data_IF_207326374381
#
_entry.id   IF_207326374381
#
_cell.length_a   1.000
_cell.length_b   1.000
_cell.length_c   1.000
_cell.angle_alpha   90.00
_cell.angle_beta   90.00
_cell.angle_gamma   90.00
#
_symmetry.space_group_name_H-M   'P 1'
#
loop_
_entity.id
_entity.type
_entity.pdbx_description
1 polymer ?
#
# COMPACT_ATOMS: atom_id res chain seq x y z
N UNK A 1 -40.34 37.82 -43.75
CA UNK A 1 -39.37 38.46 -43.06
C UNK A 1 -40.07 39.37 -42.54
N UNK A 2 -40.06 39.11 -41.19
CA UNK A 2 -40.24 39.33 -39.83
C UNK A 2 -38.76 40.58 -39.60
N UNK A 3 -39.07 41.47 -40.17
CA UNK A 3 -37.94 42.81 -39.46
C UNK A 3 -38.29 43.19 -37.85
N UNK A 4 -37.46 42.73 -37.17
CA UNK A 4 -37.40 43.26 -35.65
C UNK A 4 -36.64 44.08 -35.24
N UNK A 5 -37.32 45.38 -34.80
CA UNK A 5 -36.44 46.46 -34.25
C UNK A 5 -35.15 46.03 -33.49
N UNK A 6 -35.75 44.93 -32.83
CA UNK A 6 -35.01 44.34 -31.64
C UNK A 6 -34.08 42.89 -31.71
N UNK A 7 -34.03 42.14 -32.96
CA UNK A 7 -33.18 41.50 -32.80
C UNK A 7 -32.33 41.24 -32.82
N UNK A 8 -31.21 42.29 -33.09
CA UNK A 8 -29.74 42.82 -33.13
C UNK A 8 -29.56 42.83 -31.03
N UNK A 9 -30.85 43.28 -30.57
CA UNK A 9 -30.55 43.43 -28.89
C UNK A 9 -30.70 42.02 -28.29
N UNK A 10 -32.17 41.47 -28.58
CA UNK A 10 -32.04 40.01 -28.46
C UNK A 10 -30.42 38.87 -28.78
N UNK A 11 -30.27 39.15 -30.03
CA UNK A 11 -29.00 38.16 -30.07
C UNK A 11 -27.49 38.44 -29.45
N UNK A 12 -27.35 40.10 -29.29
CA UNK A 12 -26.17 40.54 -28.41
C UNK A 12 -26.61 40.34 -26.72
N UNK A 13 -27.48 40.01 -25.97
CA UNK A 13 -28.35 39.41 -25.06
C UNK A 13 -27.91 37.93 -25.06
N UNK A 14 -28.54 37.37 -25.73
CA UNK A 14 -28.61 36.01 -25.78
C UNK A 14 -26.53 35.72 -25.84
N UNK A 15 -25.71 36.50 -26.80
CA UNK A 15 -24.17 36.26 -27.12
C UNK A 15 -23.49 36.52 -25.36
N UNK A 16 -23.88 37.37 -25.01
CA UNK A 16 -23.88 37.92 -23.77
C UNK A 16 -23.71 36.95 -22.60
N UNK A 17 -25.31 36.43 -22.01
CA UNK A 17 -25.82 35.68 -21.41
C UNK A 17 -25.19 33.73 -21.63
N UNK A 18 -24.64 33.43 -23.10
CA UNK A 18 -23.70 32.42 -23.44
C UNK A 18 -22.52 32.43 -23.14
N UNK A 19 -21.67 33.91 -23.31
CA UNK A 19 -19.98 33.95 -22.78
C UNK A 19 -20.14 34.34 -21.41
N UNK A 20 -21.22 34.92 -20.50
CA UNK A 20 -21.45 34.51 -19.24
C UNK A 20 -21.39 33.28 -18.18
N UNK A 21 -22.41 32.45 -19.16
CA UNK A 21 -22.38 30.82 -18.40
C UNK A 21 -21.12 30.12 -18.69
N UNK A 22 -20.00 30.41 -20.13
CA UNK A 22 -19.57 30.07 -19.89
C UNK A 22 -18.16 30.12 -19.12
N UNK A 23 -18.18 31.72 -18.73
CA UNK A 23 -17.18 32.17 -17.65
C UNK A 23 -17.89 31.67 -16.16
N UNK A 24 -19.06 31.21 -16.17
CA UNK A 24 -19.29 30.81 -15.22
C UNK A 24 -19.00 28.97 -14.77
N UNK A 25 -19.48 28.14 -16.22
CA UNK A 25 -18.80 27.30 -16.20
C UNK A 25 -17.60 26.69 -16.27
N UNK A 26 -16.60 27.91 -16.57
CA UNK A 26 -14.75 27.81 -16.46
C UNK A 26 -13.98 28.18 -14.92
N UNK A 27 -15.51 29.03 -14.64
CA UNK A 27 -14.72 29.01 -12.97
C UNK A 27 -15.39 28.17 -11.80
N UNK A 28 -16.52 27.56 -12.21
CA UNK A 28 -16.86 26.28 -11.47
C UNK A 28 -16.06 24.94 -12.11
N UNK A 29 -15.88 24.79 -13.18
CA UNK A 29 -14.52 23.63 -13.82
C UNK A 29 -12.91 24.12 -13.23
N UNK A 30 -12.93 25.69 -12.64
CA UNK A 30 -11.69 25.91 -12.62
C UNK A 30 -11.09 25.61 -10.88
N UNK A 31 -12.36 25.41 -10.36
CA UNK A 31 -13.13 25.15 -8.57
C UNK A 31 -12.52 23.33 -8.50
N UNK A 32 -12.33 22.51 -9.81
CA UNK A 32 -12.04 21.38 -9.27
C UNK A 32 -10.78 21.68 -8.94
N UNK A 33 -10.44 21.22 -7.75
CA UNK A 33 -8.76 21.76 -6.91
C UNK A 33 -7.87 20.49 -8.04
N UNK A 34 -6.99 20.76 -8.92
CA UNK A 34 -6.06 20.36 -9.33
C UNK A 34 -5.99 19.30 -8.29
N UNK A 35 -5.85 18.25 -7.91
CA UNK A 35 -4.84 17.00 -7.01
C UNK A 35 -3.43 17.42 -7.51
N UNK A 36 -2.89 18.57 -6.40
CA UNK A 36 -1.35 18.73 -6.60
C UNK A 36 -0.67 17.16 -6.98
N UNK A 37 -0.72 16.60 -7.92
CA UNK A 37 0.33 15.73 -8.29
C UNK A 37 1.78 16.33 -7.74
N UNK A 38 2.07 15.34 -6.44
CA UNK A 38 3.58 15.46 -6.19
C UNK A 38 3.86 16.70 -6.99
N UNK A 39 5.12 17.96 -6.28
CA UNK A 39 5.61 18.53 -7.74
C UNK A 39 6.28 17.96 -8.24
N UNK A 40 5.94 18.52 -9.47
CA UNK A 40 7.26 18.08 -11.07
C UNK A 40 8.13 19.06 -10.57
N UNK A 41 9.21 17.83 -9.79
CA UNK A 41 10.60 17.99 -9.72
C UNK A 41 11.51 17.20 -11.12
N UNK A 42 11.90 17.72 -12.09
CA UNK A 42 12.53 16.90 -13.12
C UNK A 42 12.15 15.60 -13.71
N UNK A 43 12.54 15.22 -14.71
CA UNK A 43 12.80 14.15 -15.70
C UNK A 43 12.15 12.64 -14.19
N UNK A 44 10.92 12.24 -14.90
CA UNK A 44 11.02 11.22 -13.82
C UNK A 44 12.26 9.98 -14.21
N UNK A 45 12.95 9.59 -12.65
CA UNK A 45 13.86 8.68 -12.84
C UNK A 45 14.14 7.38 -14.10
N UNK A 46 14.84 7.24 -14.48
CA UNK A 46 15.21 6.18 -15.88
C UNK A 46 14.12 4.98 -15.42
N UNK A 47 14.70 4.47 -14.19
CA UNK A 47 14.12 3.26 -13.35
C UNK A 47 12.15 2.94 -13.26
N UNK A 48 12.07 4.00 -13.27
CA UNK A 48 10.48 3.66 -13.60
C UNK A 48 10.01 3.42 -15.11
N UNK A 49 10.08 4.20 -15.76
CA UNK A 49 10.03 3.26 -17.05
C UNK A 49 10.06 2.08 -17.84
N UNK A 50 11.05 1.84 -16.93
CA UNK A 50 12.32 0.79 -17.17
C UNK A 50 11.60 -1.05 -16.52
N UNK A 51 12.02 -0.88 -15.39
CA UNK A 51 10.61 -1.91 -14.29
C UNK A 51 9.74 -1.60 -14.05
N UNK A 52 9.19 -0.41 -13.50
CA UNK A 52 7.79 -0.11 -12.86
C UNK A 52 6.77 -0.12 -14.52
N UNK A 53 6.83 -0.17 -15.09
CA UNK A 53 5.88 -0.53 -16.53
C UNK A 53 4.47 -1.41 -16.18
N UNK A 54 3.72 -0.82 -15.49
CA UNK A 54 2.39 -2.03 -14.94
C UNK A 54 1.62 -2.70 -16.35
N UNK A 55 1.87 -1.95 -17.52
CA UNK A 55 1.33 -2.57 -18.65
C UNK A 55 1.94 -4.03 -19.25
N UNK A 56 3.22 -4.22 -18.94
CA UNK A 56 3.58 -5.21 -19.20
C UNK A 56 4.04 -6.13 -18.32
N UNK A 57 4.56 -7.84 -18.13
CA UNK A 57 5.28 -8.58 -17.45
C UNK A 57 6.77 -8.45 -17.96
N UNK A 58 7.46 -7.69 -16.98
CA UNK A 58 8.63 -7.65 -17.44
C UNK A 58 9.99 -9.30 -17.07
N UNK A 59 11.24 -9.26 -17.68
CA UNK A 59 11.60 -10.65 -16.98
C UNK A 59 12.88 -10.38 -16.10
N UNK A 60 13.17 -11.52 -15.29
CA UNK A 60 14.28 -11.00 -14.48
C UNK A 60 15.32 -12.69 -14.60
N UNK A 61 16.22 -13.25 -15.07
CA UNK A 61 17.30 -13.77 -14.87
C UNK A 61 17.88 -13.99 -13.70
N UNK A 62 17.83 -14.43 -12.42
CA UNK A 62 18.72 -14.67 -11.45
C UNK A 62 19.69 -15.51 -11.35
N UNK A 63 21.49 -15.27 -12.17
CA UNK A 63 21.89 -15.95 -12.20
C UNK A 63 22.97 -16.59 -10.91
N UNK A 64 23.30 -17.20 -10.61
CA UNK A 64 23.69 -17.57 -9.09
C UNK A 64 23.73 -19.50 -9.25
N UNK A 65 25.11 -19.54 -8.78
CA UNK A 65 25.85 -20.65 -9.07
C UNK A 65 25.14 -21.57 -8.59
N UNK A 66 25.00 -21.48 -7.01
CA UNK A 66 24.62 -22.26 -5.84
C UNK A 66 23.28 -21.92 -5.80
N UNK A 67 22.24 -21.69 -6.70
CA UNK A 67 21.06 -21.67 -6.31
C UNK A 67 20.53 -22.42 -4.68
N UNK A 68 20.73 -23.83 -5.23
CA UNK A 68 20.42 -24.85 -3.92
C UNK A 68 20.75 -24.50 -2.74
N UNK A 69 21.91 -23.95 -2.42
CA UNK A 69 22.82 -23.73 -1.26
C UNK A 69 22.18 -22.15 -0.81
N UNK A 70 21.71 -21.33 -2.35
CA UNK A 70 20.98 -19.77 -0.98
C UNK A 70 19.79 -20.40 -0.22
N UNK A 71 18.71 -21.38 -1.24
CA UNK A 71 17.47 -21.72 -0.97
C UNK A 71 17.55 -22.26 0.42
N UNK A 72 18.67 -23.37 0.83
CA UNK A 72 18.73 -23.88 1.61
C UNK A 72 18.86 -22.94 3.36
N UNK A 73 20.11 -21.48 2.73
CA UNK A 73 20.21 -21.24 3.60
C UNK A 73 19.42 -19.43 3.47
N UNK A 74 18.31 -19.42 3.10
CA UNK A 74 17.10 -18.94 2.78
C UNK A 74 16.75 -18.14 4.24
N UNK A 75 16.58 -18.82 5.37
CA UNK A 75 16.35 -18.15 6.47
C UNK A 75 17.38 -17.06 7.47
N UNK A 76 18.50 -17.40 7.19
CA UNK A 76 19.78 -16.34 7.78
C UNK A 76 19.69 -15.05 6.74
N UNK A 77 18.75 -14.70 5.77
CA UNK A 77 18.67 -13.48 5.38
C UNK A 77 20.02 -12.87 5.30
N UNK A 78 21.47 -13.79 4.68
CA UNK A 78 22.41 -13.12 4.01
C UNK A 78 22.42 -12.55 2.35
N UNK A 79 23.43 -12.04 2.16
CA UNK A 79 23.21 -11.42 0.60
C UNK A 79 24.06 -12.39 0.01
N UNK A 80 24.10 -12.75 -1.05
CA UNK A 80 24.91 -13.48 -2.23
C UNK A 80 24.84 -13.00 -3.11
N UNK A 81 26.22 -12.50 -3.46
CA UNK A 81 26.39 -12.07 -5.10
C UNK A 81 26.05 -12.68 -6.14
N UNK A 82 25.08 -12.06 -7.06
CA UNK A 82 24.44 -12.83 -8.61
C UNK A 82 24.66 -12.00 -9.62
N UNK A 83 24.07 -12.24 -10.77
CA UNK A 83 23.94 -11.51 -11.73
C UNK A 83 22.54 -11.72 -12.20
N UNK A 84 22.07 -9.83 -12.24
CA UNK A 84 20.85 -10.18 -12.84
C UNK A 84 20.60 -9.65 -14.04
N UNK A 85 19.98 -10.41 -14.96
CA UNK A 85 19.63 -10.30 -16.79
C UNK A 85 18.07 -9.65 -16.13
N UNK A 86 17.88 -8.05 -16.69
CA UNK A 86 16.49 -7.83 -16.04
C UNK A 86 16.45 -6.83 -18.18
N UNK A 87 14.94 -7.71 -18.18
CA UNK A 87 14.45 -7.50 -19.67
C UNK A 87 15.92 -7.27 -20.33
N UNK A 88 16.56 -8.26 -20.33
CA UNK A 88 17.82 -9.26 -21.40
C UNK A 88 19.33 -7.83 -21.22
N UNK A 89 19.20 -7.46 -20.24
CA UNK A 89 20.42 -6.02 -19.92
C UNK A 89 20.89 -6.67 -18.56
N UNK A 90 22.10 -7.04 -18.44
CA UNK A 90 23.02 -7.72 -17.55
C UNK A 90 23.42 -7.10 -16.26
N UNK A 91 23.01 -6.99 -15.27
CA UNK A 91 23.47 -6.28 -13.77
C UNK A 91 24.55 -7.42 -12.82
N UNK A 92 25.92 -7.51 -12.81
CA UNK A 92 26.97 -8.26 -12.11
C UNK A 92 26.87 -7.22 -11.05
N UNK A 93 27.24 -8.88 -9.87
CA UNK A 93 27.58 -8.15 -8.63
C UNK A 93 26.26 -7.58 -7.45
N UNK A 94 25.34 -7.89 -8.18
CA UNK A 94 24.17 -7.30 -7.44
C UNK A 94 23.94 -8.45 -6.34
N UNK A 95 23.71 -7.44 -4.63
CA UNK A 95 23.49 -8.55 -3.62
C UNK A 95 21.92 -9.45 -3.49
N UNK A 96 22.04 -10.58 -3.36
CA UNK A 96 20.60 -11.13 -2.95
C UNK A 96 20.08 -11.72 -2.27
N UNK A 97 19.34 -12.02 -1.57
CA UNK A 97 18.72 -11.68 -0.21
C UNK A 97 17.63 -12.34 -0.14
N UNK A 98 17.19 -13.61 0.77
CA UNK A 98 15.69 -13.53 0.33
C UNK A 98 15.30 -12.95 1.85
N UNK A 99 13.73 -12.46 1.78
CA UNK A 99 13.37 -11.47 2.74
C UNK A 99 11.75 -11.99 3.44
N UNK A 100 11.30 -11.10 4.24
CA UNK A 100 10.38 -12.05 4.97
C UNK A 100 10.38 -12.27 6.33
N UNK A 101 9.46 -12.31 7.38
CA UNK A 101 9.39 -12.69 8.55
C UNK A 101 8.57 -13.74 8.89
N UNK A 102 7.18 -13.81 8.57
CA UNK A 102 6.49 -15.11 9.19
C UNK A 102 5.83 -15.84 7.74
N UNK A 103 6.17 -14.83 6.70
CA UNK A 103 6.23 -16.07 5.15
C UNK A 103 7.31 -16.39 4.91
N UNK A 104 9.01 -16.18 5.65
CA UNK A 104 9.98 -16.94 5.13
C UNK A 104 10.00 -17.93 5.86
N UNK A 105 9.67 -18.08 7.21
CA UNK A 105 9.30 -18.62 8.22
C UNK A 105 8.41 -20.16 7.82
N UNK A 106 7.27 -19.90 7.68
CA UNK A 106 6.33 -20.65 7.09
C UNK A 106 7.14 -21.30 5.46
N UNK A 107 7.05 -20.43 5.02
CA UNK A 107 7.42 -21.24 3.61
C UNK A 107 8.81 -22.18 3.60
N UNK A 108 9.46 -22.07 4.55
CA UNK A 108 10.43 -23.21 5.30
C UNK A 108 9.82 -24.41 5.64
N UNK A 109 8.98 -24.07 6.47
CA UNK A 109 8.19 -24.87 7.31
C UNK A 109 7.45 -25.87 6.65
N UNK A 110 6.69 -25.24 5.58
CA UNK A 110 5.85 -26.41 4.79
C UNK A 110 7.05 -26.59 3.46
N UNK A 111 8.62 -26.60 3.86
CA UNK A 111 8.87 -27.33 2.65
C UNK A 111 8.66 -26.98 1.32
N UNK A 112 8.36 -25.43 1.09
CA UNK A 112 8.57 -24.79 0.24
C UNK A 112 9.87 -24.02 -0.37
N UNK A 113 9.89 -23.61 -1.47
CA UNK A 113 11.41 -23.03 -2.10
C UNK A 113 11.02 -21.46 -2.58
N UNK A 114 9.64 -21.34 -2.93
CA UNK A 114 9.43 -19.64 -3.25
C UNK A 114 9.13 -18.89 -2.43
N UNK A 115 10.27 -17.78 -1.93
CA UNK A 115 10.74 -17.01 -1.00
C UNK A 115 10.22 -15.48 -2.05
N UNK A 116 10.36 -14.28 -1.20
CA UNK A 116 10.05 -13.05 -1.43
C UNK A 116 11.97 -13.25 -1.56
N UNK A 117 11.85 -12.08 -2.45
CA UNK A 117 13.69 -11.93 -2.55
C UNK A 117 13.78 -10.47 -2.45
N UNK A 118 14.65 -10.19 -1.85
CA UNK A 118 15.44 -8.79 -2.47
C UNK A 118 16.65 -8.54 -2.90
N UNK A 119 17.30 -7.18 -3.94
CA UNK A 119 18.33 -7.51 -4.64
C UNK A 119 18.09 -5.68 -4.08
N UNK A 120 19.87 -5.67 -4.11
CA UNK A 120 20.36 -4.73 -3.79
C UNK A 120 21.95 -4.67 -4.91
N UNK A 121 21.53 -3.11 -5.41
CA UNK A 121 22.77 -3.17 -6.33
C UNK A 121 24.16 -2.48 -5.97
N UNK A 122 23.62 -1.56 -4.78
CA UNK A 122 25.03 -1.08 -4.27
C UNK A 122 25.76 -2.08 -3.39
N UNK A 123 24.98 -3.01 -3.19
CA UNK A 123 25.69 -4.25 -1.57
C UNK A 123 27.32 -4.70 -2.16
N UNK A 124 27.11 -5.26 -3.04
CA UNK A 124 28.95 -5.65 -3.46
C UNK A 124 29.70 -4.57 -4.54
N UNK A 125 29.18 -3.59 -4.99
CA UNK A 125 29.16 -2.44 -5.80
C UNK A 125 29.48 -1.19 -5.66
N UNK A 126 30.40 -0.37 -5.05
CA UNK A 126 30.16 0.97 -4.33
C UNK A 126 29.32 1.73 -5.76
N UNK A 127 27.99 2.44 -5.36
CA UNK A 127 27.33 3.15 -6.71
C UNK A 127 26.46 2.21 -7.80
N UNK A 128 26.64 0.96 -7.41
CA UNK A 128 25.74 0.41 -8.32
C UNK A 128 24.05 0.48 -8.15
N UNK A 129 23.94 0.78 -9.71
CA UNK A 129 22.19 1.19 -9.36
C UNK A 129 21.75 0.48 -10.74
N UNK A 130 20.19 0.15 -11.14
CA UNK A 130 19.24 0.38 -12.25
C UNK A 130 18.85 1.34 -12.63
N UNK A 131 19.63 1.88 -13.14
CA UNK A 131 18.91 3.54 -13.67
C UNK A 131 18.47 4.70 -12.64
N UNK A 132 19.18 4.51 -11.50
CA UNK A 132 18.79 5.48 -10.63
C UNK A 132 17.75 4.51 -9.40
N UNK A 133 18.24 3.55 -9.42
CA UNK A 133 17.54 2.55 -8.48
C UNK A 133 18.28 1.72 -7.54
N UNK A 134 18.41 1.90 -5.92
CA UNK A 134 18.98 1.37 -5.37
C UNK A 134 18.85 -0.40 -5.40
N UNK A 135 17.68 -0.26 -4.88
CA UNK A 135 16.83 -1.76 -4.65
C UNK A 135 15.20 -1.48 -4.47
N UNK A 136 15.05 -3.24 -4.90
CA UNK A 136 14.03 -3.79 -5.57
C UNK A 136 13.69 -4.91 -4.43
N UNK A 137 12.25 -5.44 -4.25
CA UNK A 137 11.67 -6.64 -3.54
C UNK A 137 11.12 -7.67 -5.23
N UNK A 138 11.70 -9.01 -5.04
CA UNK A 138 10.49 -9.76 -5.73
C UNK A 138 9.36 -10.22 -4.96
N UNK A 139 8.20 -10.29 -4.71
CA UNK A 139 7.28 -10.32 -3.65
C UNK A 139 6.83 -11.77 -4.27
N UNK A 140 6.80 -12.55 -3.52
CA UNK A 140 6.05 -13.72 -3.76
C UNK A 140 4.77 -14.11 -3.93
N UNK A 141 3.84 -13.29 -3.18
CA UNK A 141 2.24 -13.06 -3.33
C UNK A 141 2.27 -14.08 -2.26
N UNK A 142 2.79 -14.21 -1.18
CA UNK A 142 2.42 -15.55 -0.07
C UNK A 142 1.14 -14.69 0.73
N UNK A 143 0.41 -16.02 0.58
CA UNK A 143 -1.07 -15.91 1.06
C UNK A 143 -2.10 -14.43 0.37
N UNK A 144 -1.71 -14.43 -1.33
CA UNK A 144 -2.13 -13.79 -2.24
C UNK A 144 -2.29 -14.28 -3.47
N UNK A 145 -3.42 -15.28 -3.34
CA UNK A 145 -4.08 -16.23 -4.50
C UNK A 145 -4.56 -15.49 -5.97
N UNK A 146 -4.55 -14.03 -5.84
CA UNK A 146 -4.95 -13.10 -6.21
C UNK A 146 -3.64 -12.90 -7.53
N UNK A 147 -2.63 -12.93 -6.36
CA UNK A 147 -1.14 -12.55 -7.24
C UNK A 147 -1.44 -10.57 -6.75
N UNK A 148 -2.95 -9.88 -6.80
CA UNK A 148 -3.07 -8.42 -7.54
C UNK A 148 -3.27 -6.98 -5.64
N UNK A 149 -3.28 -7.85 -4.79
CA UNK A 149 -3.68 -7.51 -3.55
C UNK A 149 -2.97 -6.09 -3.41
N UNK A 150 -1.27 -6.28 -2.84
CA UNK A 150 -0.37 -5.22 -3.23
C UNK A 150 -0.56 -4.05 -4.15
N UNK A 151 -0.29 -4.74 -5.54
CA UNK A 151 -0.29 -4.07 -6.94
C UNK A 151 -1.56 -3.30 -6.77
N UNK A 152 -2.85 -3.41 -6.12
CA UNK A 152 -4.25 -2.69 -6.52
C UNK A 152 -4.34 -2.03 -4.81
N UNK A 153 -3.35 -2.08 -4.26
CA UNK A 153 -3.38 -0.71 -3.07
C UNK A 153 -2.40 -0.18 -3.29
N UNK A 154 -1.22 -0.05 -3.62
CA UNK A 154 -0.57 0.79 -4.30
C UNK A 154 -1.03 1.43 -5.45
N UNK A 155 -1.40 0.95 -6.47
CA UNK A 155 -2.26 1.91 -7.63
C UNK A 155 -4.06 2.70 -6.61
N UNK A 156 -4.40 2.01 -5.77
CA UNK A 156 -5.46 2.98 -4.80
C UNK A 156 -4.80 4.41 -4.06
N UNK A 157 -3.05 3.72 -3.39
CA UNK A 157 -2.35 4.93 -2.48
C UNK A 157 -1.95 5.99 -3.91
N UNK A 158 -1.41 5.58 -5.29
CA UNK A 158 -1.38 6.30 -5.88
C UNK A 158 -2.42 6.89 -6.56
N UNK A 159 -3.53 6.86 -6.87
CA UNK A 159 -4.43 7.49 -7.26
C UNK A 159 -5.20 8.28 -5.96
N UNK A 160 -5.19 8.12 -4.91
CA UNK A 160 -5.51 9.29 -4.21
C UNK A 160 -4.06 10.23 -3.55
N UNK A 161 -3.11 10.17 -3.75
CA UNK A 161 -1.86 10.70 -4.08
C UNK A 161 -1.09 10.85 -2.74
N UNK A 162 -0.82 9.27 -2.57
CA UNK A 162 -0.18 9.27 -1.17
C UNK A 162 1.28 9.05 -1.99
N UNK A 163 2.22 9.32 -1.34
CA UNK A 163 3.54 8.40 -1.86
C UNK A 163 3.59 6.94 -1.54
N UNK A 164 3.62 5.85 -2.48
CA UNK A 164 3.94 4.88 -2.13
C UNK A 164 4.85 4.29 -3.38
N UNK A 165 5.56 2.84 -3.25
CA UNK A 165 6.26 2.20 -3.91
C UNK A 165 5.87 2.52 -5.62
N UNK A 166 6.45 1.96 -5.99
CA UNK A 166 6.40 1.61 -7.51
C UNK A 166 6.36 -0.02 -7.90
N UNK A 167 5.32 -0.58 -8.63
CA UNK A 167 5.18 -1.98 -8.87
C UNK A 167 4.76 -2.11 -10.06
N UNK A 168 5.50 -3.55 -10.45
CA UNK A 168 5.04 -4.42 -11.70
C UNK A 168 5.24 -6.01 -11.90
N UNK A 169 4.76 -6.43 -12.51
CA UNK A 169 4.81 -8.01 -12.77
C UNK A 169 5.96 -8.11 -13.44
N UNK A 170 6.86 -9.40 -13.20
CA UNK A 170 8.16 -10.06 -13.73
C UNK A 170 7.87 -11.40 -13.35
N UNK A 171 7.93 -12.16 -14.77
CA UNK A 171 8.34 -13.25 -14.97
C UNK A 171 10.04 -13.82 -14.27
N UNK A 172 9.94 -14.45 -13.34
CA UNK A 172 11.62 -14.87 -13.10
C UNK A 172 11.69 -15.97 -13.48
N UNK A 173 13.14 -16.27 -13.68
CA UNK A 173 14.24 -17.44 -14.01
C UNK A 173 15.48 -17.69 -12.97
N UNK A 174 15.70 -18.60 -13.20
CA UNK A 174 16.88 -19.31 -12.40
C UNK A 174 17.74 -19.78 -12.94
N UNK A 175 18.95 -18.66 -13.43
CA UNK A 175 20.40 -19.84 -14.37
C UNK A 175 19.65 -20.14 -16.14
N UNK A 176 18.37 -19.59 -16.15
CA UNK A 176 17.62 -19.74 -17.37
C UNK A 176 16.31 -20.75 -16.99
N UNK A 177 16.30 -21.57 -16.20
CA UNK A 177 14.72 -22.45 -16.03
C UNK A 177 13.78 -21.59 -15.28
N UNK A 178 12.47 -21.84 -15.60
CA UNK A 178 11.48 -21.04 -15.21
C UNK A 178 11.49 -21.20 -13.54
N UNK A 179 10.88 -19.95 -12.91
CA UNK A 179 10.94 -20.01 -11.49
C UNK A 179 9.52 -19.46 -10.99
N UNK A 180 9.36 -18.15 -12.17
CA UNK A 180 7.56 -18.15 -11.37
C UNK A 180 7.42 -16.79 -11.43
N UNK A 181 6.11 -16.45 -11.63
CA UNK A 181 5.43 -14.99 -11.45
C UNK A 181 5.83 -14.01 -10.06
N UNK A 182 6.49 -12.73 -10.02
CA UNK A 182 6.49 -12.41 -8.66
C UNK A 182 5.88 -10.77 -9.01
N UNK A 183 5.55 -9.97 -8.00
CA UNK A 183 5.70 -8.59 -8.07
C UNK A 183 7.26 -8.24 -7.85
N UNK A 184 7.62 -7.12 -8.13
CA UNK A 184 8.86 -6.39 -8.81
C UNK A 184 8.30 -5.11 -7.50
N UNK A 185 9.11 -4.55 -6.63
CA UNK A 185 8.40 -3.90 -5.68
C UNK A 185 9.89 -2.40 -5.35
N UNK A 186 9.32 -1.58 -5.51
CA UNK A 186 10.38 -0.35 -4.66
C UNK A 186 10.49 -0.44 -3.79
N UNK A 187 11.53 -0.97 -2.90
CA UNK A 187 11.95 -0.61 -1.94
C UNK A 187 11.88 0.99 -1.05
N UNK A 188 11.23 1.61 -0.17
CA UNK A 188 11.13 2.88 0.47
C UNK A 188 12.64 2.59 0.81
N UNK A 189 13.58 3.41 0.06
CA UNK A 189 14.81 3.99 0.57
C UNK A 189 15.41 5.22 -0.17
N UNK A 190 16.99 4.93 -0.88
CA UNK A 190 17.37 6.43 -1.51
C UNK A 190 16.43 6.98 -2.82
N UNK A 191 16.40 5.52 -3.54
CA UNK A 191 15.74 6.05 -5.13
C UNK A 191 14.42 6.08 -4.49
N UNK A 192 13.50 5.56 -3.83
CA UNK A 192 12.35 6.09 -3.56
C UNK A 192 11.77 7.45 -2.93
N UNK A 193 12.84 8.06 -1.86
CA UNK A 193 13.00 9.13 -1.25
C UNK A 193 13.09 10.00 -2.02
N UNK A 194 14.03 10.05 -2.97
CA UNK A 194 14.27 10.86 -3.98
C UNK A 194 13.41 11.09 -4.93
N UNK A 195 12.71 10.08 -5.45
CA UNK A 195 11.62 10.01 -6.12
C UNK A 195 10.64 10.82 -6.11
N UNK A 196 9.82 10.33 -4.66
CA UNK A 196 8.78 11.27 -3.97
C UNK A 196 9.00 12.11 -3.09
N UNK A 197 10.04 12.94 -2.77
CA UNK A 197 10.07 14.01 -1.89
C UNK A 197 11.43 14.59 -2.07
N UNK A 198 12.13 14.36 -3.55
CA UNK A 198 12.89 15.34 -4.38
C UNK A 198 14.53 15.66 -3.79
N UNK A 199 14.48 14.87 -2.64
CA UNK A 199 16.11 15.22 -2.11
C UNK A 199 16.16 13.71 -1.14
N UNK A 200 17.31 13.56 -0.72
CA UNK A 200 17.61 12.84 0.37
C UNK A 200 17.64 13.52 2.52
N UNK A 201 17.85 14.95 2.40
CA UNK A 201 17.38 15.48 3.17
C UNK A 201 16.72 15.20 4.50
N UNK A 202 15.40 14.19 4.13
CA UNK A 202 14.50 13.68 5.45
C UNK A 202 14.88 12.68 5.53
N UNK A 203 14.72 12.15 6.74
CA UNK A 203 14.71 10.62 7.58
C UNK A 203 13.49 9.64 7.22
N UNK A 204 13.78 8.48 6.73
CA UNK A 204 13.04 7.54 6.86
C UNK A 204 13.72 6.65 7.34
N UNK A 205 12.34 5.64 8.38
CA UNK A 205 12.23 4.53 9.17
C UNK A 205 11.31 3.50 8.90
N UNK A 206 11.98 2.38 8.98
CA UNK A 206 11.01 1.06 8.89
C UNK A 206 10.47 0.79 10.49
N UNK A 207 9.60 1.00 11.18
CA UNK A 207 8.92 0.90 12.83
C UNK A 207 9.00 -0.72 12.79
N UNK A 208 9.51 -1.30 13.19
CA UNK A 208 9.22 -3.20 13.64
C UNK A 208 9.18 -3.53 14.80
N UNK A 209 8.86 -4.43 15.43
CA UNK A 209 9.35 -4.66 16.37
C UNK A 209 9.99 -6.26 16.99
N UNK A 210 11.13 -5.54 18.45
CA UNK A 210 11.64 -6.23 18.76
C UNK A 210 11.98 -7.75 19.45
N UNK A 211 10.02 -7.47 20.09
CA UNK A 211 9.52 -8.59 20.67
C UNK A 211 7.53 -8.15 20.85
N UNK A 212 6.77 -9.21 20.45
CA UNK A 212 5.79 -9.09 20.43
C UNK A 212 4.90 -9.04 21.86
N UNK A 213 5.87 -9.24 22.97
CA UNK A 213 5.18 -9.02 24.00
C UNK A 213 5.68 -8.65 25.20
N UNK A 214 5.98 -7.04 24.44
CA UNK A 214 6.83 -5.38 24.91
C UNK A 214 5.75 -4.70 24.72
N UNK A 215 5.45 -3.58 25.52
CA UNK A 215 4.53 -2.21 24.91
C UNK A 215 5.00 -1.45 23.91
N UNK A 216 5.09 -1.95 22.79
CA UNK A 216 5.63 -1.19 21.81
C UNK A 216 5.40 0.38 21.39
N UNK A 217 5.40 1.00 22.38
CA UNK A 217 5.08 2.41 22.44
C UNK A 217 5.44 3.54 21.14
N UNK A 218 6.66 3.15 20.45
CA UNK A 218 7.54 3.88 19.64
C UNK A 218 7.35 2.94 18.30
N UNK A 219 6.44 1.82 18.14
CA UNK A 219 5.88 1.47 16.73
C UNK A 219 4.42 2.43 16.94
N UNK A 220 3.60 2.81 18.09
CA UNK A 220 2.38 3.09 18.15
C UNK A 220 2.59 5.13 17.86
N UNK A 221 4.04 5.14 17.84
CA UNK A 221 4.27 6.56 17.29
C UNK A 221 3.58 7.57 18.71
N UNK A 222 3.61 6.71 19.54
CA UNK A 222 3.48 7.64 21.07
C UNK A 222 4.54 7.84 22.13
N UNK A 223 4.58 9.35 21.90
CA UNK A 223 5.54 10.10 22.87
C UNK A 223 5.88 9.08 24.05
N UNK A 224 7.07 8.84 24.67
CA UNK A 224 7.56 8.29 25.77
C UNK A 224 8.29 9.30 26.64
N UNK A 225 9.01 9.95 26.15
CA UNK A 225 10.31 10.52 26.65
C UNK A 225 11.21 11.27 26.03
N UNK A 226 11.98 12.37 25.98
CA UNK A 226 12.99 13.05 25.16
C UNK A 226 14.10 12.16 24.91
N UNK A 227 14.17 11.32 25.17
CA UNK A 227 15.72 10.24 25.14
C UNK A 227 15.56 9.71 23.83
N UNK A 228 16.25 9.11 22.65
CA UNK A 228 16.22 8.71 21.89
C UNK A 228 16.76 7.33 22.00
N UNK A 229 17.16 7.07 22.54
CA UNK A 229 17.24 5.55 23.48
C UNK A 229 15.86 4.64 23.80
N UNK A 230 15.20 5.50 24.42
CA UNK A 230 13.59 5.01 24.48
C UNK A 230 12.82 4.24 23.12
N UNK A 231 13.44 4.72 22.27
CA UNK A 231 12.36 4.09 20.73
C UNK A 231 13.36 3.60 20.25
N UNK A 232 14.02 2.35 20.52
CA UNK A 232 14.77 1.63 19.24
C UNK A 232 14.04 1.16 18.27
N UNK A 233 12.92 0.46 18.69
CA UNK A 233 12.02 0.05 17.60
C UNK A 233 11.94 1.19 16.09
N UNK A 234 12.01 1.83 16.57
CA UNK A 234 11.63 3.07 15.51
C UNK A 234 12.91 3.58 15.16
N UNK A 235 14.24 3.79 15.75
CA UNK A 235 15.39 4.53 15.02
C UNK A 235 16.47 3.38 14.48
N UNK A 236 16.34 2.17 15.37
CA UNK A 236 17.40 0.95 15.10
C UNK A 236 17.06 0.49 13.53
N UNK A 237 15.97 1.08 13.09
CA UNK A 237 15.66 0.81 11.44
C UNK A 237 15.23 1.61 10.65
N UNK A 238 16.57 2.57 11.01
CA UNK A 238 16.57 3.56 9.97
C UNK A 238 17.24 3.51 8.70
N UNK A 239 15.93 3.77 7.77
CA UNK A 239 16.62 3.66 6.25
C UNK A 239 17.25 4.48 5.48
N UNK A 240 17.23 5.73 6.10
CA UNK A 240 18.54 7.25 5.91
C UNK A 240 19.12 7.51 6.92
N UNK A 241 20.73 7.88 6.79
CA UNK A 241 21.42 8.04 7.84
C UNK A 241 20.28 8.91 8.64
N UNK A 242 20.34 9.02 9.80
CA UNK A 242 19.87 9.64 11.16
C UNK A 242 20.83 10.27 11.98
N UNK A 243 21.33 11.53 12.06
CA UNK A 243 21.21 12.19 13.26
C UNK A 243 21.16 12.16 14.79
N UNK A 244 21.65 12.48 15.41
CA UNK A 244 21.16 12.39 16.89
C UNK A 244 20.09 13.97 17.13
N UNK A 245 20.16 14.55 15.91
CA UNK A 245 19.51 15.88 15.85
C UNK A 245 18.43 15.43 15.42
N UNK A 246 18.33 14.70 14.23
CA UNK A 246 17.05 14.35 13.55
C UNK A 246 16.23 13.43 14.44
N UNK A 247 16.88 12.55 14.94
CA UNK A 247 16.27 11.70 16.08
C UNK A 247 15.23 12.43 16.93
N UNK A 248 15.49 13.76 17.96
CA UNK A 248 15.38 14.66 18.67
C UNK A 248 14.18 15.41 18.06
N UNK A 249 14.30 15.50 17.20
CA UNK A 249 13.36 16.35 15.86
C UNK A 249 12.26 15.33 15.88
N UNK A 250 12.36 14.43 15.53
CA UNK A 250 11.18 13.65 15.04
C UNK A 250 10.61 13.18 16.60
N UNK A 251 11.45 13.06 17.93
CA UNK A 251 10.78 13.57 19.37
C UNK A 251 9.85 13.80 19.41
N UNK A 252 10.22 15.01 19.28
CA UNK A 252 9.49 16.58 19.23
C UNK A 252 8.27 16.61 18.59
N UNK A 253 8.06 15.87 17.36
CA UNK A 253 7.10 16.04 16.60
C UNK A 253 6.22 15.36 17.09
N UNK A 254 6.44 13.34 17.82
CA UNK A 254 5.82 12.74 18.04
C UNK A 254 4.71 13.16 19.58
N UNK A 255 6.09 14.15 20.45
CA UNK A 255 5.22 15.43 21.43
C UNK A 255 4.53 15.95 21.40
N UNK A 256 4.16 16.78 19.90
CA UNK A 256 2.99 17.52 19.54
C UNK A 256 2.00 16.76 19.02
N UNK A 257 2.34 15.58 18.53
CA UNK A 257 1.36 14.60 18.28
C UNK A 257 0.46 13.85 19.55
N UNK A 258 1.24 13.71 20.69
CA UNK A 258 0.67 13.65 22.17
C UNK A 258 -0.23 14.35 22.78
N UNK A 259 -0.10 15.61 22.26
CA UNK A 259 -1.16 16.54 22.80
C UNK A 259 -2.47 16.97 22.01
N UNK A 260 -2.23 16.21 21.04
CA UNK A 260 -3.29 16.43 19.80
C UNK A 260 -3.75 18.11 19.05
N UNK A 261 -2.61 19.23 19.66
CA UNK A 261 -2.81 20.45 19.33
C UNK A 261 -1.66 20.53 18.66
N UNK A 262 -2.04 21.58 17.48
CA UNK A 262 -1.30 22.40 16.54
C UNK A 262 -0.42 20.87 15.27
N UNK A 263 -1.13 19.98 15.62
CA UNK A 263 -1.40 18.79 14.60
C UNK A 263 -0.70 19.13 13.26
N UNK A 264 -0.69 20.33 12.60
CA UNK A 264 -0.07 20.41 10.91
C UNK A 264 1.17 20.63 11.44
N UNK A 265 2.02 21.43 12.64
CA UNK A 265 3.48 21.43 12.92
C UNK A 265 4.12 20.33 13.09
N UNK A 266 3.60 19.11 12.82
CA UNK A 266 4.17 17.69 12.72
C UNK A 266 3.74 16.77 12.48
N UNK A 267 2.63 17.11 11.69
CA UNK A 267 2.37 15.78 10.59
C UNK A 267 1.62 16.47 9.21
N UNK A 268 2.22 15.68 8.06
CA UNK A 268 1.87 16.14 7.03
C UNK A 268 -0.09 15.52 7.05
N UNK A 269 -1.08 16.37 7.27
CA UNK A 269 -1.86 15.85 7.42
C UNK A 269 -2.99 15.54 6.67
N UNK A 270 -2.91 16.08 5.72
CA UNK A 270 -3.43 15.74 3.82
C UNK A 270 -3.12 14.43 3.80
N UNK A 271 -1.77 14.19 3.75
CA UNK A 271 -1.37 12.83 3.08
C UNK A 271 -1.72 11.66 4.35
N UNK A 272 -1.58 12.26 5.41
CA UNK A 272 -2.01 11.12 6.45
C UNK A 272 -3.53 10.56 6.24
N UNK A 273 -4.49 11.35 6.01
CA UNK A 273 -5.63 11.32 6.27
C UNK A 273 -6.06 10.66 4.92
N UNK A 274 -5.46 10.96 3.71
CA UNK A 274 -5.39 9.97 2.49
C UNK A 274 -5.53 8.50 2.52
N UNK A 275 -3.72 8.50 3.29
CA UNK A 275 -3.16 6.96 3.75
C UNK A 275 -4.44 6.23 4.35
N UNK A 276 -4.69 6.89 5.72
CA UNK A 276 -5.58 5.75 5.86
C UNK A 276 -6.77 6.10 5.34
N UNK A 277 -7.38 6.79 4.41
CA UNK A 277 -8.98 6.22 3.76
C UNK A 277 -8.43 4.86 3.08
N UNK A 278 -7.79 4.99 2.53
CA UNK A 278 -6.76 3.38 1.88
C UNK A 278 -7.11 2.29 2.56
N UNK A 279 -5.76 2.81 3.89
CA UNK A 279 -5.66 1.87 4.82
C UNK A 279 -6.75 1.41 5.22
N UNK A 280 -8.08 1.72 5.76
CA UNK A 280 -8.82 1.44 6.34
C UNK A 280 -10.17 0.90 5.17
N UNK A 281 -10.44 1.17 3.96
CA UNK A 281 -10.96 1.07 3.28
C UNK A 281 -10.52 -1.07 2.61
N UNK A 282 -9.27 -1.16 2.60
CA UNK A 282 -9.00 -2.41 2.29
C UNK A 282 -8.80 -2.74 3.17
N UNK A 283 -8.78 -2.95 4.51
CA UNK A 283 -8.93 -3.81 5.49
C UNK A 283 -7.79 -4.19 6.32
N UNK A 284 -6.62 -3.82 6.24
CA UNK A 284 -5.56 -4.16 6.84
C UNK A 284 -5.27 -4.06 8.11
N UNK A 285 -5.08 -5.25 8.50
CA UNK A 285 -5.30 -5.38 9.93
C UNK A 285 -3.53 -5.78 10.01
N UNK A 286 -2.63 -6.18 9.25
CA UNK A 286 -1.15 -6.05 9.70
C UNK A 286 -0.72 -4.77 9.41
N UNK A 287 -0.97 -3.59 10.06
CA UNK A 287 -0.79 -2.25 9.83
C UNK A 287 -0.53 -1.30 11.03
N UNK A 288 -0.11 -0.14 11.13
CA UNK A 288 -0.10 0.47 11.58
C UNK A 288 -2.07 0.62 12.62
N UNK A 289 -2.64 0.25 12.10
CA UNK A 289 -3.69 0.27 12.63
C UNK A 289 -4.19 -1.05 13.46
N UNK A 290 -3.53 -1.96 12.72
CA UNK A 290 -3.72 -3.71 13.47
C UNK A 290 -3.25 -3.50 15.12
N UNK A 291 -3.51 -4.53 15.52
CA UNK A 291 -2.97 -5.41 16.69
C UNK A 291 -1.21 -5.14 16.75
N UNK A 292 -0.45 -5.50 16.04
CA UNK A 292 1.20 -5.11 16.17
C UNK A 292 1.21 -3.64 15.65
N UNK A 293 1.02 -3.08 15.08
CA UNK A 293 1.06 -1.76 14.88
C UNK A 293 2.42 -1.43 13.52
N UNK A 294 2.81 -2.37 13.07
CA UNK A 294 4.03 -2.18 12.14
C UNK A 294 3.71 -2.50 10.72
N UNK A 295 4.86 -2.79 9.71
CA UNK A 295 4.10 -2.47 8.29
C UNK A 295 3.51 -1.25 7.53
N UNK A 296 4.35 -0.57 7.87
CA UNK A 296 4.37 1.42 7.24
C UNK A 296 6.30 1.58 7.55
N UNK A 297 6.01 2.55 6.57
CA UNK A 297 7.05 3.46 7.37
C UNK A 297 6.87 4.77 7.17
N UNK A 298 8.01 5.56 8.40
CA UNK A 298 7.83 6.87 8.50
C UNK A 298 8.64 7.62 7.96
N UNK A 299 8.37 8.43 6.72
CA UNK A 299 9.21 9.76 7.05
C UNK A 299 8.68 10.81 7.63
N UNK A 300 10.19 11.64 7.98
CA UNK A 300 10.36 13.11 8.77
C UNK A 300 11.29 13.79 8.33
N UNK A 301 10.40 15.23 7.44
CA UNK A 301 11.49 16.43 7.67
C UNK A 301 10.83 17.76 8.47
N UNK A 302 12.44 18.42 8.41
CA UNK A 302 11.60 19.22 8.94
C UNK A 302 10.82 19.51 10.10
N UNK A 303 10.36 17.94 10.57
CA UNK A 303 9.57 18.03 12.22
C UNK A 303 8.39 18.02 11.98
N UNK A 304 8.04 17.15 10.26
CA UNK A 304 6.99 16.84 10.03
C UNK A 304 7.12 15.68 9.28
N UNK A 305 6.14 15.03 10.23
CA UNK A 305 5.66 13.34 9.65
C UNK A 305 5.17 12.79 8.81
N UNK A 306 4.96 11.79 7.65
CA UNK A 306 4.01 11.15 6.62
C UNK A 306 4.33 9.94 7.37
N UNK A 307 3.32 9.40 7.06
CA UNK A 307 3.21 7.50 7.11
C UNK A 307 3.18 6.96 5.46
N UNK A 308 3.71 5.91 5.12
CA UNK A 308 3.86 5.61 4.10
C UNK A 308 3.49 4.18 4.06
N UNK A 309 3.03 3.63 2.56
CA UNK A 309 2.31 2.05 2.59
C UNK A 309 3.47 0.92 2.46
N UNK A 310 3.40 0.01 3.20
CA UNK A 310 3.68 -1.17 2.94
C UNK A 310 2.82 -2.87 3.58
N UNK A 311 3.50 -3.75 2.65
CA UNK A 311 3.33 -5.17 2.83
C UNK A 311 2.04 -5.56 2.58
N UNK A 312 0.82 -5.31 1.84
CA UNK A 312 -0.36 -5.59 1.65
C UNK A 312 -0.86 -7.11 1.32
N UNK A 313 0.27 -8.35 1.24
CA UNK A 313 -0.35 -9.48 1.14
C UNK A 313 -1.24 -9.67 1.89
N UNK A 314 -1.93 -9.70 3.07
CA UNK A 314 -2.46 -9.57 3.77
C UNK A 314 -3.54 -8.99 4.35
N UNK A 315 -3.92 -8.04 3.20
CA UNK A 315 -4.98 -6.88 3.04
C UNK A 315 -6.33 -7.44 2.95
N UNK A 316 -7.09 -6.87 2.49
CA UNK A 316 -9.32 -7.64 2.38
C UNK A 316 -9.18 -8.46 3.75
N UNK A 317 -8.83 -8.43 4.62
CA UNK A 317 -9.22 -9.19 5.84
C UNK A 317 -8.29 -10.00 5.92
N UNK A 318 -7.68 -11.02 5.43
CA UNK A 318 -6.73 -11.91 5.32
C UNK A 318 -5.81 -11.93 6.59
N UNK A 319 -5.73 -10.93 7.17
CA UNK A 319 -4.89 -11.40 8.25
C UNK A 319 -5.29 -12.01 9.46
N UNK A 320 -4.68 -12.70 9.65
CA UNK A 320 -4.97 -13.98 10.88
C UNK A 320 -3.93 -14.76 11.86
N UNK A 321 -2.38 -13.66 11.33
CA UNK A 321 -1.49 -14.38 12.26
C UNK A 321 -1.24 -13.30 13.80
N UNK A 322 -1.31 -14.09 14.90
CA UNK A 322 -1.12 -13.73 15.87
C UNK A 322 -2.05 -13.00 16.35
N UNK A 323 -3.18 -13.27 15.89
CA UNK A 323 -4.27 -12.68 16.07
C UNK A 323 -5.58 -14.12 17.34
N UNK A 324 -5.63 -13.68 18.16
CA UNK A 324 -6.49 -15.13 19.18
C UNK A 324 -7.85 -15.17 18.79
N UNK A 325 -8.57 -14.24 18.01
CA UNK A 325 -9.80 -14.55 17.38
C UNK A 325 -10.00 -13.67 16.10
N UNK A 326 -9.17 -13.95 15.16
CA UNK A 326 -9.17 -12.97 14.05
C UNK A 326 -10.68 -12.60 13.56
N UNK A 327 -10.95 -12.01 12.59
CA UNK A 327 -12.56 -11.54 12.27
C UNK A 327 -12.22 -12.50 11.19
N UNK A 328 -13.17 -13.18 11.09
CA UNK A 328 -13.39 -14.42 9.77
C UNK A 328 -15.18 -13.78 8.96
N UNK A 329 -15.86 -13.52 9.56
CA UNK A 329 -16.81 -13.17 9.06
C UNK A 329 -17.13 -12.04 8.33
N UNK A 330 -17.18 -12.86 6.97
CA UNK A 330 -16.98 -11.58 5.89
C UNK A 330 -18.59 -10.68 6.13
N UNK A 331 -18.95 -10.60 6.53
CA UNK A 331 -20.29 -9.28 6.86
C UNK A 331 -19.60 -8.40 7.80
N UNK A 332 -19.43 -8.94 8.51
CA UNK A 332 -18.00 -7.96 9.76
C UNK A 332 -16.92 -7.20 8.82
N UNK A 333 -16.57 -7.77 7.96
CA UNK A 333 -14.82 -7.35 7.36
C UNK A 333 -15.27 -6.65 6.57
N UNK A 334 -16.72 -6.81 5.84
CA UNK A 334 -16.85 -6.13 4.08
C UNK A 334 -17.68 -4.64 4.80
N UNK A 335 -18.12 -4.78 6.06
CA UNK A 335 -19.05 -3.75 6.82
C UNK A 335 -18.37 -3.02 7.54
N UNK A 336 -16.81 -3.20 7.81
CA UNK A 336 -16.30 -2.81 8.70
C UNK A 336 -16.14 -1.29 8.91
N UNK A 337 -16.34 -0.56 9.83
CA UNK A 337 -16.62 0.70 9.56
C UNK A 337 -15.80 1.95 9.86
N UNK A 338 -15.80 2.78 9.51
CA UNK A 338 -14.99 3.89 8.88
C UNK A 338 -14.61 4.76 10.03
N UNK A 339 -15.51 5.29 10.91
CA UNK A 339 -15.00 5.91 11.97
C UNK A 339 -14.63 5.30 13.04
N UNK A 340 -14.38 3.71 12.92
CA UNK A 340 -14.26 2.54 14.23
C UNK A 340 -13.15 2.11 13.73
N UNK A 341 -12.40 1.82 12.55
CA UNK A 341 -12.07 0.99 12.42
C UNK A 341 -10.44 -0.02 13.13
N UNK A 342 -10.33 0.21 14.28
CA UNK A 342 -9.80 -0.77 15.41
C UNK A 342 -10.59 -0.33 16.89
N UNK A 343 -10.73 -1.53 17.58
CA UNK A 343 -11.53 -1.86 18.81
C UNK A 343 -11.01 -1.41 19.85
N UNK A 344 -11.16 -0.90 20.94
CA UNK A 344 -10.72 -1.01 22.25
C UNK A 344 -9.38 0.04 22.39
N UNK A 345 -8.65 0.11 22.84
CA UNK A 345 -7.26 -0.03 23.52
C UNK A 345 -6.35 0.59 22.43
N UNK A 346 -6.67 0.04 20.84
CA UNK A 346 -5.83 -0.11 19.88
C UNK A 346 -6.14 0.97 19.53
N UNK A 347 -7.20 1.54 19.31
CA UNK A 347 -7.81 2.71 18.94
C UNK A 347 -6.80 4.10 19.32
N UNK A 348 -7.08 3.91 21.07
CA UNK A 348 -6.44 4.97 21.97
C UNK A 348 -4.84 4.99 21.61
N UNK A 349 -4.66 3.68 21.71
CA UNK A 349 -2.83 3.83 21.21
C UNK A 349 -2.47 3.73 19.79
N UNK A 350 -3.20 5.02 18.95
CA UNK A 350 -2.67 5.18 17.59
C UNK A 350 -2.52 6.55 17.41
N UNK A 351 -1.98 7.59 18.38
CA UNK A 351 -1.83 8.95 18.29
C UNK A 351 -2.43 9.54 17.15
N UNK A 352 -2.12 9.17 15.94
CA UNK A 352 -1.50 9.32 14.57
C UNK A 352 -2.93 9.33 13.94
N UNK A 353 -4.18 8.08 14.35
CA UNK A 353 -5.00 8.12 13.49
C UNK A 353 -6.03 9.04 14.33
N UNK A 354 -5.74 8.50 15.87
CA UNK A 354 -6.70 9.04 16.87
C UNK A 354 -6.75 10.60 17.06
N UNK A 355 -5.95 11.11 17.42
CA UNK A 355 -5.86 12.69 16.98
C UNK A 355 -6.40 13.31 16.34
N UNK A 356 -6.16 12.85 15.13
CA UNK A 356 -6.87 13.52 13.85
C UNK A 356 -7.88 13.34 13.98
N UNK A 357 -8.29 12.02 14.14
CA UNK A 357 -9.83 12.12 13.92
C UNK A 357 -10.95 12.91 15.14
N UNK A 358 -9.99 13.21 16.21
CA UNK A 358 -11.16 14.26 17.49
C UNK A 358 -11.08 15.34 16.84
N UNK A 359 -10.44 15.99 15.45
CA UNK A 359 -10.73 16.91 14.78
C UNK A 359 -11.59 17.29 14.30
N UNK A 360 -12.71 17.82 14.13
CA UNK A 360 -13.93 17.87 13.75
C UNK A 360 -13.51 17.99 11.79
N UNK A 361 -12.40 19.12 11.32
CA UNK A 361 -11.90 19.79 10.44
C UNK A 361 -11.28 18.06 10.02
N UNK A 362 -10.67 17.53 10.21
CA UNK A 362 -9.72 16.36 9.78
C UNK A 362 -10.79 15.35 9.44
N UNK A 363 -11.28 15.10 10.53
CA UNK A 363 -12.74 14.05 10.12
C UNK A 363 -13.93 14.18 8.98
N UNK A 364 -14.20 15.57 9.22
CA UNK A 364 -14.86 16.16 7.68
C UNK A 364 -13.77 16.13 6.26
N UNK A 365 -12.67 15.98 6.12
CA UNK A 365 -11.52 15.69 5.22
C UNK A 365 -11.75 14.25 5.20
N UNK A 366 -11.67 13.33 6.02
CA UNK A 366 -11.14 12.13 6.01
C UNK A 366 -12.55 11.27 5.11
N UNK A 367 -13.64 11.34 5.59
CA UNK A 367 -15.12 11.51 5.03
C UNK A 367 -15.06 11.99 3.26
N UNK A 368 -14.57 13.25 3.35
CA UNK A 368 -14.62 13.72 2.17
C UNK A 368 -13.71 12.65 1.09
N UNK A 369 -12.34 12.55 1.48
CA UNK A 369 -11.30 11.36 1.03
C UNK A 369 -11.74 9.78 0.63
N UNK A 370 -13.09 9.58 1.68
CA UNK A 370 -13.57 8.33 1.35
C UNK A 370 -14.28 8.47 0.43
N UNK A 371 -15.60 9.75 -0.19
CA UNK A 371 -16.19 9.58 -0.78
C UNK A 371 -15.16 9.96 -2.53
N UNK A 372 -14.26 10.92 -2.17
CA UNK A 372 -13.35 10.78 -3.70
C UNK A 372 -12.76 9.26 -4.28
N UNK A 373 -12.61 8.45 -3.07
CA UNK A 373 -11.90 7.19 -3.84
C UNK A 373 -13.45 6.78 -4.11
N UNK A 374 -14.36 6.57 -3.84
CA UNK A 374 -15.26 5.86 -4.00
C UNK A 374 -16.13 6.25 -4.99
N UNK A 375 -15.80 7.47 -5.77
CA UNK A 375 -16.59 8.09 -7.05
C UNK A 375 -15.40 8.19 -7.97
N UNK A 376 -14.40 8.48 -7.64
CA UNK A 376 -13.14 8.48 -9.23
C UNK A 376 -12.35 7.15 -8.97
N UNK A 377 -12.62 6.16 -7.97
CA UNK A 377 -11.57 4.71 -8.58
C UNK A 377 -13.08 3.70 -8.38
N UNK A 378 -13.90 3.42 -7.79
CA UNK A 378 -14.75 2.28 -7.44
C UNK A 378 -16.05 2.77 -8.73
N UNK A 379 -16.70 4.02 -8.36
CA UNK A 379 -18.27 4.29 -8.90
C UNK A 379 -18.04 4.19 -10.20
N UNK A 380 -16.65 5.02 -10.99
CA UNK A 380 -16.67 5.09 -12.10
C UNK A 380 -16.01 4.08 -13.02
N UNK A 381 -16.20 2.82 -12.73
CA UNK A 381 -15.35 1.88 -13.24
C UNK A 381 -14.26 1.61 -13.48
N UNK A 382 -12.56 2.75 -12.96
CA UNK A 382 -11.84 2.33 -13.23
C UNK A 382 -11.23 1.37 -12.32
N UNK A 383 -11.71 0.76 -10.94
CA UNK A 383 -11.07 -0.53 -10.19
C UNK A 383 -10.86 -1.58 -11.33
N UNK A 384 -12.66 -1.88 -11.80
CA UNK A 384 -12.69 -2.68 -12.58
C UNK A 384 -11.98 -2.77 -13.76
N UNK A 385 -11.71 -2.07 -14.39
CA UNK A 385 -10.92 -1.94 -15.76
C UNK A 385 -9.24 -2.34 -15.01
N UNK A 386 -9.00 -1.63 -14.24
CA UNK A 386 -7.54 -1.77 -13.83
C UNK A 386 -7.36 -3.74 -13.33
N UNK A 387 -8.57 -4.21 -12.31
CA UNK A 387 -8.24 -5.81 -12.09
C UNK A 387 -8.50 -6.44 -13.40
N UNK A 388 -9.34 -5.95 -13.94
CA UNK A 388 -9.30 -6.87 -15.31
C UNK A 388 -8.15 -6.81 -16.34
N UNK A 389 -7.95 -5.84 -16.75
CA UNK A 389 -6.01 -5.46 -17.25
C UNK A 389 -5.14 -6.04 -16.82
N UNK A 390 -5.23 -6.26 -15.46
CA UNK A 390 -4.22 -6.80 -14.47
C UNK A 390 -4.08 -8.10 -14.83
N UNK A 391 -5.36 -8.95 -14.64
CA UNK A 391 -5.67 -10.23 -14.63
C UNK A 391 -5.09 -10.90 -16.21
N UNK A 392 -5.71 -10.02 -16.92
CA UNK A 392 -5.88 -10.65 -18.47
C UNK A 392 -3.96 -10.43 -19.03
N UNK A 393 -3.35 -9.42 -18.12
CA UNK A 393 -1.85 -9.31 -18.67
C UNK A 393 -1.24 -10.51 -17.76
N UNK A 394 -1.60 -11.22 -16.23
CA UNK A 394 -1.10 -11.63 -15.81
C UNK A 394 -1.28 -13.09 -15.79
N UNK A 395 -2.64 -13.76 -16.09
CA UNK A 395 -3.01 -15.05 -16.49
C UNK A 395 -2.60 -16.37 -16.75
N UNK A 396 -1.56 -15.91 -18.42
CA UNK A 396 -0.32 -16.74 -18.53
C UNK A 396 0.35 -17.09 -18.06
N UNK A 397 0.76 -16.33 -17.09
CA UNK A 397 2.24 -16.54 -16.29
C UNK A 397 1.60 -17.28 -14.84
N UNK A 398 0.60 -16.52 -14.29
CA UNK A 398 0.33 -17.87 -12.98
C UNK A 398 0.00 -18.92 -13.67
N UNK A 399 -0.77 -19.73 -14.96
CA UNK A 399 -1.06 -20.49 -15.35
C UNK A 399 0.30 -21.62 -15.69
N UNK A 400 1.90 -21.44 -15.70
CA UNK A 400 2.56 -21.57 -16.10
C UNK A 400 3.69 -21.68 -14.57
N UNK A 401 2.92 -21.01 -13.59
CA UNK A 401 3.85 -20.77 -12.72
C UNK A 401 4.56 -22.01 -11.89
N UNK A 402 5.53 -22.42 -12.10
CA UNK A 402 5.58 -23.52 -11.37
C UNK A 402 6.53 -24.03 -10.06
N UNK A 403 5.86 -22.54 -9.49
CA UNK A 403 6.44 -22.41 -7.72
C UNK A 403 5.33 -22.11 -7.19
N UNK A 404 4.24 -21.45 -7.97
CA UNK A 404 3.10 -21.34 -7.64
C UNK A 404 2.38 -21.87 -5.89
N UNK A 405 1.83 -20.43 -4.93
CA UNK A 405 1.27 -21.49 -3.80
C UNK A 405 0.09 -22.00 -3.89
N UNK A 406 -0.95 -21.57 -5.19
CA UNK A 406 -2.08 -22.03 -5.84
C UNK A 406 -1.59 -22.50 -6.96
N UNK A 407 -3.19 -23.28 -7.48
CA UNK A 407 -4.22 -23.46 -8.91
C UNK A 407 -4.04 -22.50 -9.44
N UNK A 408 -4.35 -22.66 -10.72
CA UNK A 408 -4.88 -21.43 -11.37
C UNK A 408 -6.01 -21.29 -11.39
N UNK A 409 -7.05 -22.27 -10.67
CA UNK A 409 -8.77 -22.36 -10.85
C UNK A 409 -8.96 -21.46 -9.20
N UNK A 410 -8.14 -21.69 -7.98
CA UNK A 410 -7.53 -20.68 -6.75
C UNK A 410 -7.67 -19.56 -7.06
N UNK A 411 -6.21 -19.23 -8.13
CA UNK A 411 -6.17 -17.80 -8.87
C UNK A 411 -7.22 -17.30 -9.13
N UNK A 412 -7.91 -17.93 -10.15
CA UNK A 412 -9.30 -17.64 -11.08
C UNK A 412 -10.33 -17.12 -9.86
N UNK A 413 -10.69 -17.72 -8.77
CA UNK A 413 -11.45 -17.67 -7.82
C UNK A 413 -11.15 -16.62 -6.84
N UNK A 414 -9.91 -16.30 -6.74
CA UNK A 414 -9.37 -15.34 -5.75
C UNK A 414 -9.88 -14.17 -6.40
N UNK A 415 -9.42 -14.03 -7.87
CA UNK A 415 -9.33 -12.80 -8.58
C UNK A 415 -11.39 -12.44 -8.76
N UNK A 416 -12.25 -13.32 -9.00
CA UNK A 416 -13.69 -13.27 -8.73
C UNK A 416 -13.91 -12.78 -6.99
N UNK A 417 -13.36 -13.33 -6.31
CA UNK A 417 -13.53 -12.78 -4.48
C UNK A 417 -13.12 -11.20 -4.24
N UNK A 418 -12.18 -11.20 -4.63
CA UNK A 418 -11.48 -9.61 -4.99
C UNK A 418 -11.84 -8.64 -5.70
N UNK A 419 -12.59 -9.22 -6.28
CA UNK A 419 -13.27 -7.68 -6.91
C UNK A 419 -14.83 -7.89 -6.05
N UNK A 420 -15.58 -9.18 -6.06
CA UNK A 420 -16.39 -8.66 -4.84
C UNK A 420 -16.29 -8.03 -3.79
N UNK A 421 -15.75 -8.65 -3.54
CA UNK A 421 -15.19 -7.99 -1.91
C UNK A 421 -14.74 -6.40 -2.05
N UNK A 422 -13.98 -5.90 -2.70
CA UNK A 422 -14.02 -4.24 -2.92
C UNK A 422 -15.39 -3.26 -3.63
N UNK A 423 -16.25 -4.19 -4.83
CA UNK A 423 -17.40 -3.77 -4.55
C UNK A 423 -18.36 -3.26 -3.64
N UNK A 424 -18.24 -5.09 -2.69
CA UNK A 424 -19.17 -4.72 -1.84
C UNK A 424 -18.53 -4.03 -0.52
N UNK A 425 -17.80 -3.64 -0.63
CA UNK A 425 -16.90 -2.65 0.50
C UNK A 425 -17.01 -1.24 0.04
N UNK A 426 -17.00 -1.15 -1.24
CA UNK A 426 -17.13 0.64 -1.77
C UNK A 426 -19.05 0.66 -1.37
N UNK A 427 -20.04 -0.04 -1.62
CA UNK A 427 -21.16 -0.11 -0.85
C UNK A 427 -21.48 0.09 0.60
N UNK A 428 -20.65 -0.68 0.96
CA UNK A 428 -21.07 -0.41 2.39
C UNK A 428 -20.42 0.99 3.20
N UNK A 429 -19.43 1.48 2.66
CA UNK A 429 -18.28 2.33 2.84
C UNK A 429 -19.50 4.23 1.86
N UNK A 430 -20.23 3.89 0.81
CA UNK A 430 -21.33 4.26 0.36
C UNK A 430 -22.68 4.85 1.47
N UNK A 431 -22.58 3.88 1.95
CA UNK A 431 -23.79 3.67 2.42
C UNK A 431 -23.41 4.30 4.32
N UNK A 432 -22.00 3.96 4.96
CA UNK A 432 -21.82 4.62 5.82
C UNK A 432 -21.35 6.40 5.98
N UNK A 433 -21.09 6.52 4.70
CA UNK A 433 -20.62 8.13 4.55
C UNK A 433 -22.27 9.12 4.51
N UNK A 434 -23.34 8.15 3.55
CA UNK A 434 -24.59 8.77 3.70
C UNK A 434 -25.33 8.58 5.11
N UNK A 435 -25.18 7.56 6.08
CA UNK A 435 -25.57 7.10 7.05
C UNK A 435 -26.89 5.95 6.87
N UNK A 436 -27.04 5.56 5.83
CA UNK A 436 -27.66 4.46 5.30
C UNK A 436 -27.43 3.13 6.66
N UNK A 437 -25.98 3.19 6.49
CA UNK A 437 -25.19 1.77 7.34
C UNK A 437 -24.64 2.44 8.54
N UNK A 438 -24.37 2.38 9.58
CA UNK A 438 -24.01 2.58 10.78
C UNK A 438 -22.31 2.50 10.48
N UNK A 439 -21.71 3.95 10.41
CA UNK A 439 -19.86 4.17 10.30
C UNK A 439 -19.39 3.68 11.74
N UNK A 440 -19.70 2.88 12.52
CA UNK A 440 -19.00 2.63 14.17
C UNK A 440 -19.50 1.03 14.56
N UNK A 441 -18.41 0.25 15.16
CA UNK A 441 -18.81 -1.05 15.54
C UNK A 441 -20.27 -1.02 16.69
N UNK A 442 -20.55 0.19 17.67
CA UNK A 442 -21.24 0.05 18.33
C UNK A 442 -22.87 -0.02 17.16
N UNK A 443 -22.92 1.33 16.55
CA UNK A 443 -24.12 1.67 15.64
C UNK A 443 -24.67 -0.01 14.63
N UNK A 444 -23.22 -0.29 14.20
CA UNK A 444 -23.60 -1.68 13.38
C UNK A 444 -24.02 -3.01 14.42
N UNK A 445 -23.51 -2.93 15.79
CA UNK A 445 -24.06 -4.11 16.47
C UNK A 445 -25.89 -3.45 17.04
N UNK A 446 -25.85 -2.73 17.20
CA UNK A 446 -27.13 -2.15 17.77
C UNK A 446 -28.08 -2.55 16.44
N UNK A 447 -27.79 -2.14 15.14
CA UNK A 447 -28.43 -2.14 13.75
C UNK A 447 -28.12 -3.36 12.39
N UNK A 448 -27.76 -4.18 13.05
CA UNK A 448 -27.15 -5.44 12.00
C UNK A 448 -27.88 -5.62 10.91
N UNK A 449 -29.17 -5.08 10.32
CA UNK A 449 -29.88 -5.92 9.75
C UNK A 449 -29.56 -4.58 8.46
N UNK A 450 -28.89 -3.30 9.02
CA UNK A 450 -28.36 -2.59 7.78
C UNK A 450 -27.51 -2.62 7.22
N UNK A 451 -26.48 -3.51 7.19
CA UNK A 451 -25.38 -3.56 6.57
C UNK A 451 -25.47 -4.79 5.63
N UNK A 452 -24.61 -3.83 4.74
CA UNK A 452 -24.67 -5.13 3.20
C UNK A 452 -24.08 -6.73 3.09
N UNK A 453 -25.25 -7.19 2.71
CA UNK A 453 -25.23 -8.54 2.85
C UNK A 453 -23.95 -9.53 2.31
N UNK A 454 -22.72 -10.10 2.65
CA UNK A 454 -21.69 -10.72 2.31
C UNK A 454 -21.43 -12.18 2.66
N UNK A 455 -22.98 -12.75 3.15
CA UNK A 455 -22.76 -13.91 3.57
C UNK A 455 -22.15 -15.28 2.56
N UNK A 456 -22.00 -15.01 1.65
CA UNK A 456 -22.01 -16.03 -0.09
C UNK A 456 -20.28 -15.72 0.05
N UNK A 457 -19.59 -14.70 0.94
CA UNK A 457 -17.80 -14.15 0.34
C UNK A 457 -17.60 -15.73 1.36
N UNK A 458 -16.21 -16.35 0.95
CA UNK A 458 -15.29 -16.94 1.47
C UNK A 458 -14.18 -15.99 1.55
N UNK A 459 -13.35 -15.34 2.85
CA UNK A 459 -12.12 -14.47 2.65
C UNK A 459 -10.99 -15.66 2.23
N UNK A 460 -11.22 -16.42 2.90
CA UNK A 460 -9.85 -17.49 2.68
C UNK A 460 -9.46 -17.68 1.21
N UNK A 461 -10.54 -17.95 0.19
CA UNK A 461 -10.36 -17.69 -1.20
C UNK A 461 -9.28 -16.73 -2.00
N UNK A 462 -9.00 -15.69 -1.19
CA UNK A 462 -8.07 -14.73 -1.37
C UNK A 462 -6.21 -15.83 -0.88
N UNK A 463 -6.63 -16.69 -0.14
CA UNK A 463 -5.03 -17.02 0.02
C UNK A 463 -5.18 -17.75 1.90
N UNK A 464 -4.98 -18.81 2.06
CA UNK A 464 -4.73 -19.07 3.54
C UNK A 464 -3.30 -19.87 3.41
N UNK A 465 -3.36 -20.88 5.17
CA UNK A 465 -2.42 -21.52 5.32
C UNK A 465 -3.06 -22.92 4.80
N UNK A 466 -3.92 -23.35 4.02
CA UNK A 466 -4.67 -24.69 3.79
C UNK A 466 -3.84 -24.92 2.26
N UNK A 467 -3.85 -23.56 1.70
CA UNK A 467 -3.13 -23.59 0.15
C UNK A 467 -1.75 -23.77 0.23
N UNK A 468 -0.34 -23.82 1.18
CA UNK A 468 0.30 -24.15 1.91
C UNK A 468 0.32 -25.47 1.45
N UNK A 469 -0.33 -25.96 2.56
CA UNK A 469 -0.26 -27.81 2.33
C UNK A 469 -0.35 -28.06 0.96
N UNK A 470 -1.58 -28.00 0.58
CA UNK A 470 -1.46 -28.09 -1.05
C UNK A 470 -0.24 -28.06 -1.86
N UNK A 471 0.19 -26.64 -2.01
CA UNK A 471 1.55 -26.81 -2.66
C UNK A 471 2.39 -27.86 -2.16
N UNK A 472 2.73 -28.34 -0.91
CA UNK A 472 3.65 -28.77 -0.52
C UNK A 472 3.45 -30.19 -0.72
N UNK A 473 2.55 -30.77 -0.97
CA UNK A 473 1.79 -32.03 -1.55
C UNK A 473 2.16 -32.31 -3.00
N UNK A 474 2.16 -31.08 -4.03
CA UNK A 474 2.27 -31.11 -4.97
C UNK A 474 3.73 -30.86 -5.44
N UNK A 475 4.51 -30.35 -4.95
CA UNK A 475 5.68 -30.50 -4.80
C UNK A 475 6.50 -31.75 -4.84
#
# INVERSE_FOLDING_TARGET
MIKSKYINIICIGAAALAALLTLLLMTISGTTQKVQTAGSFGSSPEYVGRLFDPDRVHTIDIQLEDWEGFLQNAGKEEYVSCTLVIDGEEFSQVGLRAKGNNSLRLTQEYGLSRYSLKAEFDHFLDGGNYYGLDKFSLDASFQDNSYMKTFLVYDMMAFMGVPAPLCSYVQVTVNGEPWGLFLAVEEPEEAFAQRCFGSLDGNLYKPDYRSLNAENKDLALQYIDDDPDSYPNLFDNAKLPSSNADRKRLIRALKTLSTGENLETAVHVDEVLRYFTVQVFVMNQDSYLGHTGHNYYLYEKDGIMSILPWDYNLAFGTYALGMTDPIRDPNVLINYPINTPAEGEVMLNRPLYHNLMKQEEYFSRYHAYFDTLLSGYFENGRFEATLRRTEQLIAPYVQDDPTAFCSYEDHQLAVDTLEEICLLRAESIRGQLEGTIPATIRGQQEQPALKVDASHIRIADLGDFDDLEKAACAS
#
